data_IF_591525233627
#
_entry.id   IF_591525233627
#
_cell.length_a   1.000
_cell.length_b   1.000
_cell.length_c   1.000
_cell.angle_alpha   90.00
_cell.angle_beta   90.00
_cell.angle_gamma   90.00
#
_symmetry.space_group_name_H-M   'P 1'
#
loop_
_entity.id
_entity.type
_entity.pdbx_description
1 polymer ?
#
# COMPACT_ATOMS: atom_id res chain seq x y z
N UNK A 1 9.38 53.16 25.17
CA UNK A 1 9.01 51.48 25.34
C UNK A 1 7.77 51.42 24.31
N UNK A 2 7.77 51.01 23.55
CA UNK A 2 6.11 50.07 22.97
C UNK A 2 6.71 49.38 22.76
N UNK A 3 5.06 48.05 23.37
CA UNK A 3 5.58 47.08 22.64
C UNK A 3 4.34 46.64 21.34
N UNK A 4 5.27 46.23 20.60
CA UNK A 4 4.86 45.48 19.45
C UNK A 4 3.84 44.18 20.13
N UNK A 5 2.58 44.03 19.75
CA UNK A 5 1.95 43.56 19.74
C UNK A 5 2.05 42.39 18.33
N UNK A 6 2.55 41.06 18.33
CA UNK A 6 2.84 40.52 17.13
C UNK A 6 1.33 39.97 16.82
N UNK A 7 0.53 40.35 15.58
CA UNK A 7 -0.56 40.27 14.76
C UNK A 7 -0.55 39.01 14.48
N UNK A 8 -0.82 37.73 15.33
CA UNK A 8 -0.86 36.06 14.45
C UNK A 8 -1.80 36.24 13.45
N UNK A 9 -1.47 36.33 12.16
CA UNK A 9 -2.25 35.95 11.11
C UNK A 9 -3.46 34.76 11.21
N UNK A 10 -4.36 34.87 11.54
CA UNK A 10 -5.30 33.56 11.51
C UNK A 10 -5.21 33.81 9.97
N UNK A 11 -5.24 32.39 8.84
CA UNK A 11 -5.42 32.59 7.79
C UNK A 11 -7.09 32.41 7.53
N UNK A 12 -7.72 33.01 7.46
CA UNK A 12 -9.66 32.84 6.77
C UNK A 12 -9.59 32.03 6.35
N UNK A 13 -10.45 30.88 6.75
CA UNK A 13 -10.75 29.96 5.77
C UNK A 13 -11.55 31.21 4.45
N UNK A 14 -10.54 31.36 3.92
CA UNK A 14 -11.85 31.59 2.15
C UNK A 14 -12.69 30.57 1.91
N UNK A 15 -13.62 31.01 2.00
CA UNK A 15 -14.71 30.07 1.72
C UNK A 15 -14.70 29.87 -0.04
N UNK A 16 -14.11 28.66 -0.68
CA UNK A 16 -14.55 28.43 -1.84
C UNK A 16 -15.75 28.30 -2.67
N UNK A 17 -16.20 29.45 -3.73
CA UNK A 17 -17.04 29.75 -4.49
C UNK A 17 -17.20 28.53 -4.88
N UNK A 18 -18.38 28.08 -4.72
CA UNK A 18 -19.63 27.07 -5.27
C UNK A 18 -20.10 27.27 -6.64
N UNK A 19 -18.94 27.18 -7.07
CA UNK A 19 -19.43 26.57 -8.89
C UNK A 19 -20.18 25.21 -8.53
N UNK A 20 -21.22 25.24 -9.45
CA UNK A 20 -22.24 24.27 -9.49
C UNK A 20 -22.08 23.10 -10.36
N UNK A 21 -21.12 22.43 -9.85
CA UNK A 21 -20.45 21.22 -10.60
C UNK A 21 -20.48 20.15 -9.19
N UNK A 22 -21.51 19.19 -9.56
CA UNK A 22 -21.56 17.94 -8.13
C UNK A 22 -19.58 17.53 -8.12
N UNK A 23 -19.22 18.48 -7.34
CA UNK A 23 -17.81 17.47 -6.95
C UNK A 23 -18.55 17.35 -5.34
N UNK A 24 -17.94 15.89 -5.83
CA UNK A 24 -18.30 14.73 -4.44
C UNK A 24 -18.73 15.14 -3.75
N UNK A 25 -19.58 14.87 -2.66
CA UNK A 25 -19.68 15.58 -1.31
C UNK A 25 -18.75 14.41 -0.35
N UNK A 26 -18.55 13.57 -0.66
CA UNK A 26 -17.90 12.80 -0.22
C UNK A 26 -16.37 13.04 -0.43
N UNK A 27 -16.14 13.67 -1.40
CA UNK A 27 -14.68 13.61 -1.97
C UNK A 27 -14.25 14.96 -0.63
N UNK A 28 -15.21 15.79 -0.38
CA UNK A 28 -15.48 17.04 -0.05
C UNK A 28 -14.77 16.70 1.45
N UNK A 29 -16.25 15.72 2.18
CA UNK A 29 -15.82 15.46 3.86
C UNK A 29 -14.75 14.68 3.93
N UNK A 30 -14.04 14.27 2.58
CA UNK A 30 -12.65 13.60 2.88
C UNK A 30 -11.42 14.33 3.40
N UNK A 31 -11.36 15.66 2.11
CA UNK A 31 -10.76 16.40 2.60
C UNK A 31 -10.99 17.30 3.98
N UNK A 32 -12.39 17.73 4.18
CA UNK A 32 -12.02 18.27 5.61
C UNK A 32 -11.68 17.36 6.93
N UNK A 33 -11.74 16.45 6.90
CA UNK A 33 -11.62 15.32 8.03
C UNK A 33 -10.21 15.03 7.78
N UNK A 34 -9.45 15.34 6.89
CA UNK A 34 -8.24 14.84 6.87
C UNK A 34 -7.04 15.64 8.02
N UNK A 35 -7.05 16.55 8.59
CA UNK A 35 -6.44 17.17 9.79
C UNK A 35 -6.70 16.67 11.01
N UNK A 36 -7.76 15.82 10.84
CA UNK A 36 -8.14 14.94 11.78
C UNK A 36 -7.79 13.77 12.64
N UNK A 37 -7.83 13.08 10.98
CA UNK A 37 -7.53 11.68 10.95
C UNK A 37 -6.01 11.58 10.39
N UNK A 38 -5.49 12.33 9.83
CA UNK A 38 -4.31 11.65 8.94
C UNK A 38 -3.26 11.65 10.24
N UNK A 39 -2.44 10.55 10.49
CA UNK A 39 -1.37 10.09 10.71
C UNK A 39 -0.21 10.67 11.06
N UNK A 40 0.29 12.09 10.14
CA UNK A 40 0.87 12.88 10.12
C UNK A 40 0.65 14.32 11.04
N UNK A 41 -0.48 14.43 11.18
CA UNK A 41 -1.58 15.73 12.16
C UNK A 41 -1.48 14.87 13.18
N UNK A 42 -1.27 13.48 13.80
CA UNK A 42 -1.90 13.17 15.29
C UNK A 42 -0.94 12.60 15.72
N UNK A 43 0.08 11.63 15.36
CA UNK A 43 0.80 11.05 15.59
C UNK A 43 2.21 11.22 15.64
N UNK A 44 2.53 12.11 15.15
CA UNK A 44 4.35 12.61 15.76
C UNK A 44 5.30 12.60 16.35
N UNK A 45 4.24 12.50 17.82
CA UNK A 45 4.86 12.19 18.58
C UNK A 45 4.88 10.59 19.45
N UNK A 46 4.39 9.55 18.71
CA UNK A 46 4.35 8.15 18.61
C UNK A 46 5.33 7.64 18.45
N UNK A 47 5.96 7.81 17.10
CA UNK A 47 6.84 7.38 17.03
C UNK A 47 8.50 7.61 17.20
N UNK A 48 8.72 8.73 18.22
CA UNK A 48 9.77 8.70 19.03
C UNK A 48 9.55 8.07 20.36
N UNK A 49 8.55 7.56 20.84
CA UNK A 49 8.50 6.57 22.08
C UNK A 49 9.34 5.65 22.47
N UNK A 50 9.74 5.18 23.85
CA UNK A 50 10.46 4.05 23.87
C UNK A 50 10.07 2.42 23.52
N UNK A 51 9.99 2.33 22.04
CA UNK A 51 9.46 1.42 21.96
C UNK A 51 9.64 -0.27 22.71
N UNK A 52 8.43 -0.68 23.37
CA UNK A 52 9.01 -2.36 24.19
C UNK A 52 9.76 -3.37 23.04
N UNK A 53 10.42 -3.64 23.40
CA UNK A 53 11.11 -4.49 22.67
C UNK A 53 11.23 -5.83 23.12
N UNK A 54 10.90 -6.94 22.53
CA UNK A 54 10.97 -8.35 23.41
C UNK A 54 11.75 -9.22 22.50
N UNK A 55 13.53 -9.42 22.36
CA UNK A 55 14.03 -10.48 21.55
C UNK A 55 13.37 -11.82 21.64
N UNK A 56 12.42 -12.49 22.31
CA UNK A 56 12.08 -13.56 21.73
C UNK A 56 10.09 -13.42 21.28
N UNK A 57 9.67 -12.16 20.99
CA UNK A 57 8.14 -11.68 20.06
C UNK A 57 9.22 -11.99 18.64
N UNK A 58 8.65 -12.75 17.75
CA UNK A 58 8.79 -12.44 16.02
C UNK A 58 8.82 -11.38 15.92
N UNK A 59 9.30 -10.90 14.35
CA UNK A 59 9.06 -9.21 13.59
C UNK A 59 7.98 -9.19 12.64
N UNK A 60 7.84 -11.04 12.05
CA UNK A 60 6.80 -10.74 10.96
C UNK A 60 5.60 -12.31 11.25
N UNK A 61 4.25 -12.38 11.40
CA UNK A 61 3.51 -13.21 11.60
C UNK A 61 3.95 -14.63 11.40
N UNK A 62 4.16 -15.89 11.97
CA UNK A 62 4.23 -17.05 10.96
C UNK A 62 2.90 -17.75 10.54
N UNK A 63 2.17 -17.01 10.88
CA UNK A 63 0.68 -17.48 9.65
C UNK A 63 0.67 -16.96 8.77
N UNK A 64 1.31 -15.68 8.47
CA UNK A 64 1.50 -15.33 6.78
C UNK A 64 2.19 -15.45 6.11
N UNK A 65 3.27 -16.88 6.82
CA UNK A 65 4.54 -17.13 5.37
C UNK A 65 4.07 -18.34 5.00
N UNK A 66 3.95 -18.48 3.40
CA UNK A 66 2.94 -19.45 2.90
C UNK A 66 3.94 -20.45 2.81
N UNK A 67 5.06 -20.85 3.52
CA UNK A 67 5.88 -21.91 3.50
C UNK A 67 6.06 -22.56 5.21
N UNK A 68 5.42 -22.01 5.94
CA UNK A 68 5.34 -21.95 7.56
C UNK A 68 5.41 -23.08 7.92
N UNK A 69 4.69 -24.76 6.95
CA UNK A 69 4.57 -25.78 7.60
C UNK A 69 5.37 -26.92 6.06
N UNK A 70 6.06 -26.18 5.49
CA UNK A 70 6.81 -26.88 4.99
C UNK A 70 8.20 -27.63 5.35
N UNK A 71 8.43 -29.13 5.04
CA UNK A 71 9.59 -30.07 5.71
C UNK A 71 10.96 -28.91 5.93
N UNK A 72 11.17 -28.44 4.95
CA UNK A 72 12.63 -28.05 4.71
C UNK A 72 12.11 -26.64 5.92
N UNK A 73 11.61 -25.79 6.05
CA UNK A 73 11.70 -24.92 6.93
C UNK A 73 11.39 -25.37 8.21
N UNK A 74 10.34 -26.31 8.26
CA UNK A 74 9.78 -26.85 9.47
C UNK A 74 11.89 -27.79 10.50
N UNK A 75 12.42 -28.11 9.81
CA UNK A 75 14.12 -28.68 10.06
C UNK A 75 15.02 -27.52 10.29
N UNK A 76 14.91 -26.12 9.87
CA UNK A 76 15.63 -24.96 9.74
C UNK A 76 15.97 -24.85 11.30
N UNK A 77 16.79 -24.16 12.10
CA UNK A 77 17.16 -24.11 13.44
C UNK A 77 16.20 -22.88 13.48
N UNK A 78 15.75 -22.89 15.17
CA UNK A 78 15.02 -21.35 15.61
C UNK A 78 15.77 -20.42 15.21
N UNK A 79 17.35 -19.97 15.01
CA UNK A 79 17.78 -19.22 14.71
C UNK A 79 17.64 -18.38 13.16
N UNK A 80 17.40 -19.63 12.19
CA UNK A 80 17.15 -19.60 10.96
C UNK A 80 16.08 -18.91 10.54
N UNK A 81 14.90 -19.62 11.82
CA UNK A 81 13.59 -19.21 11.06
C UNK A 81 13.01 -17.50 11.89
N UNK A 82 13.65 -17.51 12.69
CA UNK A 82 13.82 -15.91 13.22
C UNK A 82 14.43 -15.41 12.36
N UNK A 83 15.52 -15.29 11.94
CA UNK A 83 16.12 -14.49 10.73
C UNK A 83 15.05 -14.42 9.66
N UNK A 84 14.64 -15.28 8.91
CA UNK A 84 13.52 -15.57 8.19
C UNK A 84 12.75 -14.68 8.65
N UNK A 85 11.62 -14.78 9.45
CA UNK A 85 10.94 -13.62 9.80
C UNK A 85 11.35 -12.12 10.27
N UNK A 86 12.63 -12.40 10.85
CA UNK A 86 12.84 -10.37 10.46
C UNK A 86 13.23 -10.24 8.94
N UNK A 87 13.58 -10.79 7.92
CA UNK A 87 13.75 -10.71 6.68
C UNK A 87 12.50 -10.08 5.78
N UNK A 88 11.65 -11.14 6.38
CA UNK A 88 10.07 -10.70 5.81
C UNK A 88 9.49 -9.58 6.42
N UNK A 89 10.04 -8.74 7.66
CA UNK A 89 9.36 -7.53 8.48
C UNK A 89 9.90 -6.57 7.41
N UNK A 90 11.12 -7.02 7.50
CA UNK A 90 12.19 -5.60 6.45
C UNK A 90 11.77 -5.38 5.30
N UNK A 91 12.06 -6.01 4.45
CA UNK A 91 11.25 -6.69 3.54
C UNK A 91 9.95 -6.56 2.49
N UNK A 92 9.33 -6.45 3.96
CA UNK A 92 7.85 -5.59 3.73
C UNK A 92 7.68 -4.84 3.84
N UNK A 93 8.49 -3.58 4.78
CA UNK A 93 8.52 -2.33 4.92
C UNK A 93 9.34 -1.83 3.67
N UNK A 94 10.36 -2.45 3.10
CA UNK A 94 10.93 -1.92 1.93
C UNK A 94 10.12 -2.11 0.74
N UNK A 95 9.55 -2.65 0.68
CA UNK A 95 8.02 -2.99 -0.13
C UNK A 95 7.10 -2.24 -0.38
N UNK A 96 6.74 -1.36 0.60
CA UNK A 96 5.56 -0.46 0.95
C UNK A 96 6.51 0.51 0.50
N UNK A 97 7.78 1.44 1.03
CA UNK A 97 8.24 2.08 0.92
C UNK A 97 8.80 2.29 -0.75
N UNK A 98 8.98 1.40 -1.55
CA UNK A 98 8.93 1.20 -3.06
C UNK A 98 7.70 1.21 -3.77
N UNK A 99 6.74 0.73 -2.81
CA UNK A 99 5.50 0.88 -3.84
C UNK A 99 4.57 2.63 -3.86
N UNK A 100 5.22 3.20 -2.85
CA UNK A 100 4.72 4.18 -2.50
C UNK A 100 5.71 5.65 -3.43
N UNK A 101 6.98 5.01 -3.69
CA UNK A 101 7.67 6.45 -5.01
C UNK A 101 7.74 5.55 -6.57
N UNK A 102 7.63 4.48 -6.54
CA UNK A 102 7.26 3.57 -7.82
C UNK A 102 6.29 3.51 -8.05
N UNK A 103 4.90 3.98 -7.71
CA UNK A 103 3.47 3.44 -8.17
C UNK A 103 2.50 4.65 -7.62
N UNK A 104 2.44 4.65 -6.32
CA UNK A 104 1.54 5.60 -5.75
C UNK A 104 1.66 7.17 -5.92
N UNK A 105 2.76 7.18 -5.72
CA UNK A 105 3.70 8.90 -5.75
C UNK A 105 3.78 9.24 -7.63
N UNK A 106 3.83 8.50 -8.13
CA UNK A 106 4.07 8.69 -9.73
C UNK A 106 2.72 9.02 -10.45
N UNK A 107 1.41 8.26 -9.90
CA UNK A 107 0.15 8.36 -10.16
C UNK A 107 -0.52 9.90 -9.88
N UNK A 108 -0.15 10.16 -8.55
CA UNK A 108 -0.41 11.65 -8.14
C UNK A 108 -0.17 12.91 -8.53
N UNK A 109 1.62 12.11 -9.14
CA UNK A 109 2.04 13.36 -9.65
C UNK A 109 1.58 13.50 -11.00
N UNK A 110 0.89 12.30 -11.80
CA UNK A 110 0.54 12.82 -13.58
C UNK A 110 -0.98 13.97 -12.90
N UNK A 111 -1.37 13.39 -11.57
CA UNK A 111 -2.86 14.30 -11.63
C UNK A 111 -2.55 15.32 -10.78
N UNK A 112 -1.68 15.95 -10.26
CA UNK A 112 -0.93 17.23 -9.76
C UNK A 112 -0.21 18.12 -11.02
N UNK A 113 0.20 17.59 -12.16
CA UNK A 113 0.51 18.00 -13.32
C UNK A 113 -0.53 18.41 -13.89
N UNK A 114 -1.43 18.18 -13.95
CA UNK A 114 -2.71 18.29 -14.60
C UNK A 114 -2.24 17.28 -15.88
N UNK A 115 -2.51 16.18 -15.81
CA UNK A 115 -2.06 15.44 -17.11
C UNK A 115 -3.80 15.04 -17.76
N UNK A 116 -4.58 14.69 -16.38
CA UNK A 116 -6.14 14.44 -16.79
C UNK A 116 -7.15 15.70 -17.02
N UNK A 117 -8.12 15.34 -18.07
CA UNK A 117 -9.17 16.27 -17.78
C UNK A 117 -9.87 15.91 -16.40
N UNK A 118 -9.76 17.31 -15.36
CA UNK A 118 -10.70 17.71 -14.07
C UNK A 118 -9.45 17.27 -13.16
N UNK A 119 -8.57 17.04 -13.56
CA UNK A 119 -7.22 17.40 -12.62
C UNK A 119 -7.16 18.65 -12.04
N UNK A 120 -7.58 20.10 -12.59
CA UNK A 120 -7.83 21.35 -12.21
C UNK A 120 -8.71 21.78 -10.92
N UNK A 121 -9.36 20.63 -10.68
CA UNK A 121 -10.74 20.86 -9.55
C UNK A 121 -9.96 20.72 -8.89
N UNK A 122 -10.67 21.99 -7.73
CA UNK A 122 -10.06 22.13 -6.39
C UNK A 122 -10.30 20.80 -5.46
N UNK A 123 -11.23 20.50 -5.29
CA UNK A 123 -10.90 19.45 -4.11
C UNK A 123 -10.33 17.79 -4.83
N UNK A 124 -9.97 17.89 -6.16
CA UNK A 124 -9.38 16.43 -6.82
C UNK A 124 -8.12 16.89 -6.11
N UNK A 125 -7.09 18.60 -6.82
CA UNK A 125 -5.72 18.51 -6.10
C UNK A 125 -5.78 18.57 -4.72
N UNK A 126 -6.65 19.05 -3.80
CA UNK A 126 -6.76 18.96 -2.73
C UNK A 126 -6.56 17.58 -1.86
N UNK A 127 -7.49 16.86 -2.21
CA UNK A 127 -7.28 15.86 -1.95
C UNK A 127 -6.25 14.63 -2.40
N UNK A 128 -5.69 14.92 -3.23
CA UNK A 128 -4.24 14.00 -4.38
C UNK A 128 -3.15 15.06 -3.27
N UNK A 129 -2.85 16.23 -2.94
CA UNK A 129 -1.89 16.80 -2.00
C UNK A 129 -2.01 15.99 -0.93
N UNK A 130 -3.35 16.19 -0.17
CA UNK A 130 -3.44 15.24 1.03
C UNK A 130 -2.91 13.94 1.27
N UNK A 131 -3.33 13.12 0.39
CA UNK A 131 -2.95 11.75 -0.13
C UNK A 131 -0.93 11.64 -0.17
N UNK A 132 -0.53 12.47 -0.93
CA UNK A 132 1.31 12.74 -1.16
C UNK A 132 1.75 13.23 0.43
N UNK A 133 1.08 14.05 0.86
CA UNK A 133 1.70 14.05 2.38
C UNK A 133 1.87 13.05 3.05
N UNK A 134 0.81 12.38 3.06
CA UNK A 134 0.54 11.01 4.07
C UNK A 134 1.32 9.95 3.57
N UNK A 135 1.48 9.41 2.00
CA UNK A 135 2.06 8.91 1.68
C UNK A 135 4.11 9.31 2.14
N UNK A 136 4.19 10.22 1.67
CA UNK A 136 5.51 10.50 2.35
C UNK A 136 6.08 10.43 3.77
N UNK A 137 5.12 10.78 4.84
CA UNK A 137 5.17 10.18 5.84
C UNK A 137 4.83 8.41 6.05
N UNK A 138 3.92 8.15 5.44
CA UNK A 138 4.12 6.83 5.34
C UNK A 138 5.66 5.68 5.37
N UNK A 139 6.33 6.24 4.08
CA UNK A 139 7.64 6.19 3.64
C UNK A 139 8.66 6.83 4.66
N UNK A 140 8.60 7.74 6.12
CA UNK A 140 9.24 8.08 6.69
C UNK A 140 8.64 6.93 7.85
N UNK A 141 7.77 6.37 8.18
CA UNK A 141 7.28 5.18 9.23
C UNK A 141 8.14 4.42 8.91
N UNK A 142 8.10 3.30 7.63
CA UNK A 142 8.45 2.30 7.23
C UNK A 142 9.86 2.57 6.88
N UNK A 143 10.77 3.73 7.17
CA UNK A 143 12.26 3.88 6.88
C UNK A 143 12.71 3.49 8.74
N UNK A 144 12.11 4.86 9.66
CA UNK A 144 11.91 3.94 10.79
C UNK A 144 12.13 2.38 11.64
N UNK A 145 11.01 2.08 10.75
CA UNK A 145 10.64 0.40 11.06
C UNK A 145 11.84 -0.49 11.20
N UNK A 146 12.43 -0.38 9.58
CA UNK A 146 13.75 -0.94 8.87
C UNK A 146 15.13 -0.49 9.73
N UNK A 147 15.05 0.91 10.05
CA UNK A 147 16.51 1.40 10.61
C UNK A 147 16.32 0.70 12.15
N UNK A 148 15.04 0.75 13.23
CA UNK A 148 15.14 0.52 14.50
C UNK A 148 15.12 -1.02 14.44
N UNK A 149 13.73 -2.12 14.08
CA UNK A 149 14.79 -3.75 13.60
C UNK A 149 15.72 -3.77 13.05
N UNK A 150 16.44 -3.55 12.59
CA UNK A 150 18.23 -3.79 11.84
C UNK A 150 19.05 -3.43 13.29
N UNK A 151 18.46 -2.33 13.84
CA UNK A 151 19.62 -2.19 15.18
C UNK A 151 19.30 -2.89 15.96
N UNK A 152 18.09 -3.60 16.72
CA UNK A 152 17.54 -4.29 17.88
C UNK A 152 17.96 -5.58 17.81
N UNK A 153 18.27 -6.11 16.20
CA UNK A 153 18.48 -7.55 15.75
C UNK A 153 19.81 -7.72 15.28
N UNK A 154 20.49 -6.56 15.43
CA UNK A 154 22.14 -6.46 15.11
C UNK A 154 21.95 -6.82 13.51
N UNK A 155 20.99 -6.57 12.67
CA UNK A 155 21.27 -6.64 11.22
C UNK A 155 22.18 -5.96 10.44
N UNK A 156 23.52 -6.13 10.18
CA UNK A 156 24.61 -4.53 9.93
C UNK A 156 24.26 -4.77 8.19
N UNK A 157 23.82 -5.90 7.69
CA UNK A 157 24.52 -6.10 5.98
C UNK A 157 23.24 -6.93 5.70
N UNK A 158 22.81 -6.54 4.52
CA UNK A 158 21.75 -7.30 3.58
C UNK A 158 21.59 -7.12 1.95
N UNK A 159 21.42 -8.28 1.62
CA UNK A 159 20.98 -8.19 0.31
C UNK A 159 19.98 -6.89 -0.22
N UNK A 160 20.02 -6.32 -1.06
CA UNK A 160 19.38 -5.68 -1.82
C UNK A 160 17.68 -6.64 -2.13
N UNK A 161 16.35 -5.75 -1.99
CA UNK A 161 15.78 -6.20 -2.55
C UNK A 161 15.51 -6.93 -3.78
N UNK A 162 15.02 -7.35 -4.59
CA UNK A 162 14.49 -7.74 -6.16
C UNK A 162 13.37 -6.44 -6.11
N UNK A 163 13.43 -6.43 -7.31
CA UNK A 163 12.37 -5.34 -7.91
C UNK A 163 10.95 -5.49 -7.61
N UNK A 164 9.97 -5.06 -7.00
CA UNK A 164 8.84 -5.67 -7.13
C UNK A 164 7.76 -5.97 -8.23
N UNK A 165 7.37 -7.08 -8.09
CA UNK A 165 6.14 -7.90 -8.57
C UNK A 165 5.48 -6.75 -9.75
N UNK A 166 4.84 -5.91 -9.22
CA UNK A 166 4.15 -4.68 -9.36
C UNK A 166 4.91 -4.04 -10.52
N UNK A 167 5.50 -3.16 -9.90
CA UNK A 167 6.76 -2.55 -10.60
C UNK A 167 6.81 -3.00 -11.84
N UNK A 168 7.50 -4.21 -11.86
CA UNK A 168 7.94 -4.97 -13.43
C UNK A 168 7.08 -5.21 -14.20
N UNK A 169 5.70 -5.49 -13.65
CA UNK A 169 4.57 -6.26 -14.49
C UNK A 169 4.12 -4.35 -14.76
N UNK A 170 4.07 -3.39 -14.31
CA UNK A 170 3.75 -2.04 -14.95
C UNK A 170 4.86 -1.87 -16.44
N UNK A 171 6.70 -1.63 -15.86
CA UNK A 171 6.99 -1.44 -16.94
C UNK A 171 7.08 -2.55 -17.66
N UNK A 172 7.22 -3.80 -17.99
CA UNK A 172 6.31 -4.61 -19.00
C UNK A 172 4.87 -4.02 -19.91
N UNK A 173 3.93 -3.78 -19.57
CA UNK A 173 3.13 -3.08 -19.63
C UNK A 173 3.28 -1.05 -20.40
N UNK A 174 3.87 -0.94 -19.82
CA UNK A 174 4.29 0.86 -20.42
C UNK A 174 5.41 0.25 -21.62
N UNK A 175 6.38 -0.73 -21.47
CA UNK A 175 6.84 -0.93 -22.86
C UNK A 175 6.45 -1.07 -24.13
N UNK A 176 4.99 -1.72 -24.28
CA UNK A 176 4.52 -1.97 -24.93
C UNK A 176 3.48 -0.85 -25.90
N UNK A 177 3.52 0.37 -24.97
CA UNK A 177 2.30 1.42 -25.03
C UNK A 177 3.13 2.77 -25.90
N UNK A 178 2.66 2.52 -27.16
CA UNK A 178 3.47 3.64 -28.39
C UNK A 178 3.38 5.30 -27.48
N UNK A 179 2.08 5.29 -27.39
CA UNK A 179 1.96 7.05 -27.21
C UNK A 179 2.22 7.35 -25.61
N UNK A 180 2.43 8.66 -25.13
CA UNK A 180 2.64 8.81 -23.94
C UNK A 180 1.37 8.69 -22.99
N UNK A 181 0.27 9.78 -23.41
CA UNK A 181 -1.11 9.56 -22.58
C UNK A 181 -1.68 8.17 -22.52
N UNK A 182 -1.44 6.69 -23.08
CA UNK A 182 -1.37 5.46 -22.61
C UNK A 182 -0.81 5.28 -21.71
N UNK A 183 0.73 5.77 -21.45
CA UNK A 183 1.52 5.43 -20.24
C UNK A 183 0.95 5.96 -18.93
N UNK A 184 0.30 7.44 -19.46
CA UNK A 184 -0.02 7.84 -18.33
C UNK A 184 -1.44 7.35 -17.41
N UNK A 185 -2.56 6.87 -18.34
CA UNK A 185 -3.61 6.01 -17.98
C UNK A 185 -3.06 4.56 -17.09
N UNK A 186 -2.19 4.16 -17.57
CA UNK A 186 -1.51 2.84 -17.06
C UNK A 186 -0.67 3.26 -15.75
N UNK A 187 -0.26 4.17 -15.46
CA UNK A 187 0.36 4.66 -14.28
C UNK A 187 -0.66 4.88 -13.31
N UNK A 188 -1.60 5.85 -14.02
CA UNK A 188 -3.04 6.10 -12.78
C UNK A 188 -3.79 4.92 -12.73
N UNK A 189 -3.96 3.83 -13.15
CA UNK A 189 -4.77 2.60 -13.08
C UNK A 189 -3.72 1.87 -11.77
N UNK A 190 -2.35 1.64 -12.18
CA UNK A 190 -1.75 1.08 -11.20
C UNK A 190 -2.01 1.73 -9.91
N UNK A 191 -1.66 3.17 -9.57
CA UNK A 191 -1.83 3.68 -8.47
C UNK A 191 -3.04 3.54 -7.57
N UNK A 192 -4.05 3.86 -8.59
CA UNK A 192 -5.67 3.44 -8.00
C UNK A 192 -5.89 1.73 -7.65
N UNK A 193 -4.92 0.91 -8.45
CA UNK A 193 -5.65 -0.59 -7.83
C UNK A 193 -4.50 -0.43 -6.37
N UNK A 194 -2.97 0.41 -6.37
CA UNK A 194 -2.25 0.12 -5.10
C UNK A 194 -2.71 0.24 -3.79
N UNK A 195 -3.63 1.74 -4.02
CA UNK A 195 -4.38 2.46 -3.16
C UNK A 195 -5.66 2.09 -2.35
N UNK A 196 -6.20 0.96 -3.36
CA UNK A 196 -7.80 0.58 -3.08
C UNK A 196 -7.53 -0.94 -2.71
N UNK A 197 -6.23 -1.63 -2.86
CA UNK A 197 -5.78 -2.73 -2.89
C UNK A 197 -4.94 -3.39 -1.28
N UNK A 198 -4.31 -2.37 -0.77
CA UNK A 198 -3.48 -2.12 0.33
C UNK A 198 -3.83 -2.34 1.53
N UNK A 199 -5.20 -2.11 1.75
CA UNK A 199 -5.24 -2.45 3.27
C UNK A 199 -5.73 -3.24 3.89
N UNK A 200 -5.88 -4.77 2.81
CA UNK A 200 -5.91 -5.91 3.18
C UNK A 200 -4.64 -6.80 4.27
N UNK A 201 -3.47 -6.20 3.33
CA UNK A 201 -2.20 -6.90 3.85
C UNK A 201 -2.02 -5.86 5.76
N UNK A 202 -2.45 -4.99 5.46
CA UNK A 202 -1.75 -4.36 6.39
C UNK A 202 -3.19 -4.92 7.57
N UNK A 203 -4.16 -4.66 7.48
CA UNK A 203 -5.12 -5.28 8.62
C UNK A 203 -5.11 -6.44 9.22
N UNK A 204 -4.08 -7.42 8.05
CA UNK A 204 -3.42 -8.33 8.83
C UNK A 204 -2.26 -8.51 9.98
N UNK A 205 -1.67 -6.87 9.83
CA UNK A 205 0.12 -6.75 10.31
C UNK A 205 -0.57 -5.86 12.02
N UNK A 206 -1.72 -4.70 11.47
CA UNK A 206 -2.02 -3.60 12.39
C UNK A 206 -2.79 -4.61 13.69
N UNK A 207 -3.06 -5.70 13.43
CA UNK A 207 -4.16 -6.52 14.33
C UNK A 207 -3.48 -7.66 15.11
N UNK A 208 -1.88 -7.58 14.73
CA UNK A 208 -1.04 -9.02 15.25
C UNK A 208 -0.94 -8.94 16.64
N UNK A 209 -0.68 -9.27 17.40
CA UNK A 209 -0.82 -9.33 19.02
C UNK A 209 0.81 -10.39 19.03
N UNK A 210 0.96 -11.68 17.61
CA UNK A 210 1.71 -12.19 18.11
C UNK A 210 3.16 -11.97 17.72
N UNK A 211 2.97 -10.41 17.32
CA UNK A 211 3.97 -10.05 16.34
C UNK A 211 4.77 -8.40 17.96
N UNK A 212 6.17 -8.03 16.93
CA UNK A 212 6.79 -6.80 18.13
C UNK A 212 5.66 -5.62 18.05
N UNK A 213 5.02 -5.00 19.14
CA UNK A 213 4.37 -3.98 19.65
C UNK A 213 4.35 -2.90 18.25
N UNK A 214 5.62 -2.76 18.15
CA UNK A 214 6.04 -1.31 17.42
C UNK A 214 5.57 -1.74 16.43
N UNK A 215 5.88 -2.62 15.31
CA UNK A 215 5.12 -3.34 14.17
C UNK A 215 4.11 -3.20 13.99
N UNK A 216 3.14 -3.99 14.88
CA UNK A 216 1.19 -3.54 14.98
C UNK A 216 1.06 -2.13 14.76
N UNK A 217 1.67 -1.20 15.55
CA UNK A 217 1.81 0.08 15.99
C UNK A 217 1.81 0.75 14.60
N UNK A 218 2.83 0.79 13.88
CA UNK A 218 3.20 1.60 12.82
C UNK A 218 2.04 0.92 11.06
N UNK A 219 1.80 -0.44 11.13
CA UNK A 219 0.97 -0.65 9.93
C UNK A 219 -0.46 -0.28 10.98
N UNK A 220 -0.80 -0.07 11.85
CA UNK A 220 -2.00 0.66 12.48
C UNK A 220 -2.38 1.98 12.10
N UNK A 221 -1.40 3.08 11.58
CA UNK A 221 -1.28 3.99 12.02
C UNK A 221 -1.71 4.26 10.48
N UNK A 222 -0.99 3.23 9.45
CA UNK A 222 -0.42 3.62 8.14
C UNK A 222 -2.30 2.92 7.10
N UNK A 223 -2.45 1.67 8.14
CA UNK A 223 -3.89 1.42 7.86
C UNK A 223 -5.22 2.21 7.73
N UNK A 224 -4.98 2.98 8.64
CA UNK A 224 -6.22 4.36 9.12
C UNK A 224 -6.08 5.44 7.76
N UNK A 225 -4.98 5.62 7.43
CA UNK A 225 -5.06 6.63 6.43
C UNK A 225 -5.29 6.00 5.07
N UNK A 226 -4.97 5.06 4.68
CA UNK A 226 -5.13 3.75 3.75
C UNK A 226 -6.50 3.76 3.71
N UNK A 227 -7.62 3.87 4.62
CA UNK A 227 -8.89 3.57 4.76
C UNK A 227 -9.59 4.70 4.16
N UNK A 228 -8.95 5.70 4.13
CA UNK A 228 -9.62 7.25 3.67
C UNK A 228 -9.05 7.42 1.91
N UNK A 229 -7.55 6.90 1.90
CA UNK A 229 -6.95 7.01 0.68
C UNK A 229 -7.22 6.37 -0.30
N UNK A 230 -8.28 5.12 -0.24
CA UNK A 230 -8.74 4.42 -1.11
C UNK A 230 -10.04 4.64 -1.34
N UNK A 231 -10.38 5.52 -0.68
CA UNK A 231 -12.18 6.00 -1.30
C UNK A 231 -11.70 7.26 -1.57
N UNK A 232 -10.52 7.81 -1.37
CA UNK A 232 -10.56 9.55 -2.21
C UNK A 232 -10.17 9.09 -3.55
N UNK A 233 -9.11 8.18 -3.95
CA UNK A 233 -8.60 7.51 -5.05
C UNK A 233 -9.82 6.98 -5.75
N UNK A 234 -10.66 6.58 -5.37
CA UNK A 234 -12.15 6.47 -6.14
C UNK A 234 -12.78 7.73 -6.70
N UNK A 235 -12.94 8.93 -5.65
CA UNK A 235 -13.96 9.71 -6.08
C UNK A 235 -13.09 10.71 -7.47
N UNK A 236 -11.70 10.71 -7.20
CA UNK A 236 -10.44 11.33 -7.77
C UNK A 236 -10.66 10.87 -9.42
N UNK A 237 -10.75 9.12 -9.11
CA UNK A 237 -10.91 8.58 -10.68
C UNK A 237 -11.66 8.74 -11.14
N UNK A 238 -12.95 8.92 -10.31
CA UNK A 238 -14.49 8.97 -10.96
C UNK A 238 -14.66 10.56 -11.49
N UNK A 239 -14.30 11.42 -10.75
CA UNK A 239 -14.02 12.69 -11.49
C UNK A 239 -13.42 13.25 -12.54
N UNK A 240 -11.95 12.17 -12.84
CA UNK A 240 -11.05 12.04 -13.90
C UNK A 240 -11.90 11.03 -15.02
N UNK A 241 -12.43 9.84 -15.16
CA UNK A 241 -12.62 9.33 -16.03
C UNK A 241 -14.11 9.92 -16.37
N UNK A 242 -15.28 10.83 -15.87
CA UNK A 242 -15.91 11.36 -16.36
C UNK A 242 -15.57 12.32 -17.44
N UNK A 243 -14.81 13.24 -17.47
CA UNK A 243 -14.25 13.90 -18.18
C UNK A 243 -13.02 13.23 -19.73
N UNK A 244 -12.97 12.41 -19.69
CA UNK A 244 -12.05 11.65 -20.15
C UNK A 244 -12.31 11.32 -21.55
N UNK A 245 -12.19 11.57 -22.43
CA UNK A 245 -12.20 11.13 -24.31
C UNK A 245 -12.46 9.57 -23.96
N UNK A 246 -13.34 8.90 -24.82
CA UNK A 246 -13.43 7.56 -25.44
C UNK A 246 -11.98 7.26 -26.01
N UNK A 247 -10.93 7.37 -25.96
CA UNK A 247 -10.25 6.72 -26.11
C UNK A 247 -9.16 6.30 -24.99
N UNK A 248 -8.70 7.29 -23.87
CA UNK A 248 -8.48 7.62 -22.17
C UNK A 248 -9.37 5.91 -21.90
N UNK A 249 -10.43 6.47 -21.73
CA UNK A 249 -11.97 5.62 -20.99
C UNK A 249 -11.17 4.24 -21.47
N UNK A 250 -11.28 3.52 -23.04
CA UNK A 250 -10.70 2.20 -23.16
C UNK A 250 -9.50 1.67 -22.54
N UNK A 251 -8.53 2.85 -22.50
CA UNK A 251 -7.18 2.10 -21.90
C UNK A 251 -7.07 2.22 -20.96
N UNK A 252 -7.71 3.14 -19.88
CA UNK A 252 -8.24 2.52 -18.72
C UNK A 252 -8.87 1.25 -18.23
N UNK A 253 -10.22 0.90 -18.92
CA UNK A 253 -10.26 -0.48 -19.19
C UNK A 253 -9.48 -1.58 -19.36
N UNK A 254 -8.59 -1.18 -20.39
CA UNK A 254 -7.87 -2.35 -20.81
C UNK A 254 -6.84 -2.50 -19.69
N UNK A 255 -6.78 -1.61 -19.05
CA UNK A 255 -4.99 -1.44 -18.13
C UNK A 255 -5.65 -2.26 -16.24
N UNK A 256 -6.65 -1.75 -16.03
CA UNK A 256 -7.76 -2.23 -14.89
C UNK A 256 -6.75 -3.90 -14.61
N UNK A 257 -7.73 -4.87 -15.81
CA UNK A 257 -7.37 -6.44 -15.42
C UNK A 257 -5.68 -6.75 -15.24
N UNK A 258 -4.94 -5.94 -16.39
CA UNK A 258 -3.38 -6.06 -15.56
C UNK A 258 -2.89 -5.58 -14.75
N UNK A 259 -3.00 -4.33 -13.99
CA UNK A 259 -3.16 -4.10 -12.29
C UNK A 259 -3.55 -5.00 -11.64
N UNK A 260 -4.91 -5.51 -11.70
CA UNK A 260 -5.08 -6.43 -11.02
C UNK A 260 -4.04 -7.67 -10.71
N UNK A 261 -3.73 -8.28 -12.18
CA UNK A 261 -3.61 -9.79 -11.90
C UNK A 261 -1.80 -9.22 -11.47
N UNK A 262 -1.29 -8.15 -11.30
CA UNK A 262 0.25 -7.68 -10.88
C UNK A 262 0.29 -7.59 -9.43
N UNK A 263 -1.26 -6.55 -9.04
CA UNK A 263 -1.44 -7.04 -7.66
C UNK A 263 -1.80 -8.31 -6.97
N UNK A 264 -2.16 -9.12 -7.66
CA UNK A 264 -3.07 -10.70 -7.37
C UNK A 264 -1.29 -11.24 -7.07
N UNK A 265 -0.17 -11.22 -8.03
CA UNK A 265 0.99 -12.30 -8.24
C UNK A 265 1.93 -11.86 -7.01
N UNK A 266 1.87 -13.35 -6.51
CA UNK A 266 2.66 -13.68 -5.03
C UNK A 266 4.44 -13.25 -5.64
N UNK A 267 4.98 -12.58 -5.16
CA UNK A 267 6.47 -11.95 -5.26
C UNK A 267 7.16 -13.29 -4.59
N UNK A 268 7.59 -14.36 -5.07
CA UNK A 268 8.48 -15.15 -4.94
C UNK A 268 9.84 -15.00 -4.52
N UNK A 269 10.48 -14.15 -5.29
CA UNK A 269 11.79 -13.73 -4.98
C UNK A 269 12.29 -12.98 -3.96
N UNK A 270 11.18 -12.13 -3.02
CA UNK A 270 11.48 -11.73 -1.62
C UNK A 270 11.62 -12.76 -0.77
N UNK A 271 10.76 -14.09 -0.90
CA UNK A 271 10.89 -15.04 0.03
C UNK A 271 11.58 -15.80 -0.33
N UNK A 272 12.48 -16.01 -1.47
CA UNK A 272 13.48 -16.83 -1.84
C UNK A 272 14.37 -16.21 -0.89
N UNK A 273 15.23 -14.51 -0.91
CA UNK A 273 15.54 -14.03 -1.05
C UNK A 273 15.95 -14.06 0.87
N UNK A 274 14.94 -14.08 1.80
CA UNK A 274 14.71 -14.16 2.93
C UNK A 274 15.35 -15.56 3.69
N UNK A 275 14.98 -17.01 2.59
CA UNK A 275 15.32 -17.96 2.43
C UNK A 275 16.64 -18.47 2.71
N UNK A 276 17.18 -17.84 1.72
CA UNK A 276 18.98 -17.85 1.19
C UNK A 276 19.50 -17.03 2.27
N UNK A 277 19.30 -16.10 2.64
CA UNK A 277 20.45 -15.19 3.61
C UNK A 277 19.90 -15.56 5.00
N UNK A 278 18.89 -16.20 5.44
CA UNK A 278 18.64 -17.06 6.50
C UNK A 278 19.92 -18.52 6.74
N UNK A 279 20.14 -18.63 5.24
CA UNK A 279 21.03 -20.17 5.33
C UNK A 279 19.79 -21.48 5.72
N UNK A 280 18.64 -21.04 5.02
CA UNK A 280 17.83 -22.27 5.14
C UNK A 280 17.88 -23.66 3.90
N UNK A 281 18.36 -24.81 4.57
CA UNK A 281 18.46 -25.41 3.59
C UNK A 281 17.21 -26.10 2.45
N UNK A 282 17.23 -26.22 1.35
CA UNK A 282 16.48 -26.22 0.48
C UNK A 282 15.46 -25.18 0.31
N UNK A 283 16.18 -23.68 0.38
CA UNK A 283 15.37 -22.94 -0.14
C UNK A 283 14.68 -22.68 -1.25
N UNK A 284 15.43 -23.48 -2.49
CA UNK A 284 15.07 -23.10 -3.77
C UNK A 284 13.88 -24.09 -4.28
N UNK A 285 13.88 -25.30 -3.44
CA UNK A 285 12.57 -26.52 -3.01
C UNK A 285 11.52 -26.02 -2.27
N UNK A 286 11.51 -25.33 -1.77
CA UNK A 286 10.31 -24.36 -0.62
C UNK A 286 10.06 -23.53 -2.08
N UNK A 287 10.47 -22.42 -2.70
CA UNK A 287 10.10 -21.91 -3.71
C UNK A 287 9.56 -22.75 -4.73
N UNK A 288 10.46 -23.72 -5.42
CA UNK A 288 9.52 -24.82 -6.74
C UNK A 288 8.30 -25.13 -6.12
N UNK A 289 8.23 -25.66 -4.72
CA UNK A 289 7.00 -26.02 -4.21
C UNK A 289 5.81 -25.36 -4.25
N UNK A 290 6.10 -24.24 -4.20
CA UNK A 290 4.68 -23.15 -3.56
C UNK A 290 4.65 -22.51 -4.98
N UNK A 291 5.67 -22.07 -6.07
CA UNK A 291 5.39 -22.07 -7.57
C UNK A 291 4.80 -23.20 -8.17
N UNK A 292 4.89 -24.12 -7.72
CA UNK A 292 4.08 -25.38 -8.05
C UNK A 292 2.18 -24.95 -7.81
N UNK A 293 2.02 -24.90 -7.13
CA UNK A 293 0.93 -24.84 -6.41
C UNK A 293 0.15 -23.15 -6.93
N UNK A 294 -1.45 -23.37 -7.48
CA UNK A 294 -1.80 -22.08 -7.73
C UNK A 294 -1.90 -20.87 -6.30
N UNK A 295 -2.57 -21.75 -5.21
CA UNK A 295 -2.66 -20.76 -3.96
C UNK A 295 -1.17 -20.00 -3.33
N UNK A 296 0.03 -20.86 -4.24
CA UNK A 296 1.33 -20.80 -3.53
C UNK A 296 1.96 -18.94 -5.06
N UNK A 297 1.06 -19.08 -5.95
CA UNK A 297 1.42 -17.54 -7.08
C UNK A 297 0.90 -16.51 -7.03
N UNK A 298 -0.88 -16.62 -6.03
CA UNK A 298 -1.88 -15.88 -5.72
C UNK A 298 -1.67 -15.54 -4.78
N UNK A 299 -0.91 -13.97 -3.94
CA UNK A 299 -1.65 -13.79 -3.25
C UNK A 299 -3.15 -13.51 -2.11
N UNK A 300 -3.34 -14.22 -1.47
CA UNK A 300 -4.94 -13.93 -1.02
C UNK A 300 -5.16 -12.56 -0.77
N UNK A 301 -5.90 -11.48 -1.66
CA UNK A 301 -5.88 -10.67 -1.08
C UNK A 301 -7.87 -9.80 -1.06
N UNK A 302 -7.85 -9.09 -0.46
CA UNK A 302 -9.38 -8.62 -0.50
C UNK A 302 -9.10 -7.38 -1.41
N UNK A 303 -10.31 -7.37 -2.53
CA UNK A 303 -10.08 -6.63 -3.84
C UNK A 303 -11.40 -5.66 -3.68
N UNK A 304 -11.92 -5.51 -2.70
CA UNK A 304 -13.48 -5.09 -2.12
C UNK A 304 -13.43 -3.56 -2.70
N UNK A 305 -12.07 -2.89 -2.16
CA UNK A 305 -12.05 -1.85 -2.73
C UNK A 305 -12.03 -1.49 -4.32
N UNK A 306 -10.98 -2.15 -4.78
CA UNK A 306 -11.19 -1.72 -6.33
C UNK A 306 -12.15 -2.68 -7.16
N UNK A 307 -12.94 -3.30 -6.12
CA UNK A 307 -14.24 -4.03 -7.15
C UNK A 307 -15.11 -2.28 -6.76
N UNK A 308 -15.06 -1.71 -5.76
CA UNK A 308 -15.87 -0.77 -5.56
C UNK A 308 -16.13 0.65 -6.65
N UNK A 309 -14.34 0.73 -6.92
CA UNK A 309 -14.21 1.81 -7.81
C UNK A 309 -14.78 1.38 -9.31
N UNK A 310 -14.46 -0.10 -9.71
CA UNK A 310 -14.64 -0.74 -10.93
C UNK A 310 -16.43 -0.24 -10.81
N UNK A 311 -17.41 -0.43 -9.97
CA UNK A 311 -18.61 -0.42 -9.75
C UNK A 311 -19.11 1.26 -9.92
N UNK A 312 -18.49 2.10 -8.60
CA UNK A 312 -18.35 3.73 -8.84
C UNK A 312 -18.49 4.06 -10.58
N UNK A 313 -16.95 3.31 -11.35
CA UNK A 313 -16.98 3.80 -12.70
C UNK A 313 -17.81 3.12 -13.44
N UNK A 314 -19.00 2.28 -13.12
CA UNK A 314 -19.89 1.56 -14.25
C UNK A 314 -19.09 0.95 -14.73
N UNK A 315 -18.14 0.25 -14.59
CA UNK A 315 -17.40 -0.91 -15.70
C UNK A 315 -17.58 -2.39 -15.30
N UNK A 316 -18.23 -2.97 -14.42
CA UNK A 316 -18.43 -3.80 -13.81
C UNK A 316 -18.34 -5.03 -14.84
N UNK A 317 -19.15 -4.88 -16.14
CA UNK A 317 -19.13 -5.64 -17.68
C UNK A 317 -18.25 -5.62 -18.04
N UNK A 318 -17.29 -4.28 -18.52
CA UNK A 318 -16.02 -3.89 -18.95
C UNK A 318 -14.78 -4.34 -18.59
N UNK A 319 -14.65 -5.12 -17.06
CA UNK A 319 -13.39 -5.62 -16.32
C UNK A 319 -13.87 -7.00 -16.47
N UNK A 320 -12.19 -7.64 -17.23
CA UNK A 320 -12.32 -9.47 -17.36
C UNK A 320 -11.40 -9.54 -16.54
N UNK A 321 -11.77 -9.50 -14.81
CA UNK A 321 -10.60 -10.32 -14.27
C UNK A 321 -11.54 -10.61 -12.86
N UNK A 322 -11.18 -12.17 -12.58
CA UNK A 322 -11.55 -13.13 -11.76
C UNK A 322 -11.35 -12.65 -10.47
N UNK A 323 -11.93 -11.97 -9.82
CA UNK A 323 -12.08 -11.51 -8.39
C UNK A 323 -12.03 -12.83 -7.49
N UNK A 324 -10.77 -12.75 -6.54
CA UNK A 324 -10.98 -14.34 -5.43
C UNK A 324 -12.25 -14.00 -4.68
N UNK A 325 -13.16 -14.98 -4.35
CA UNK A 325 -14.17 -15.02 -2.99
C UNK A 325 -13.33 -14.26 -1.71
N UNK A 326 -14.00 -13.46 -1.22
CA UNK A 326 -13.70 -12.91 -0.27
C UNK A 326 -12.65 -13.52 0.87
N UNK A 327 -11.43 -13.81 1.64
CA UNK A 327 -10.75 -14.67 2.16
C UNK A 327 -12.07 -14.48 3.35
N UNK A 328 -12.69 -15.57 3.81
CA UNK A 328 -13.41 -15.56 5.35
C UNK A 328 -12.49 -15.73 6.17
N UNK A 329 -12.03 -14.44 6.88
CA UNK A 329 -11.37 -13.90 7.95
C UNK A 329 -12.07 -14.14 9.10
N UNK A 330 -12.42 -15.45 9.59
CA UNK A 330 -13.13 -15.68 10.75
C UNK A 330 -11.68 -15.05 12.12
N UNK A 331 -12.36 -14.10 12.96
CA UNK A 331 -11.30 -14.28 14.09
C UNK A 331 -11.02 -14.98 14.95
N UNK A 332 -10.08 -15.79 15.06
CA UNK A 332 -9.94 -16.76 15.92
C UNK A 332 -10.17 -16.58 16.97
N UNK A 333 -11.63 -17.41 17.18
CA UNK A 333 -12.28 -17.12 18.79
C UNK A 333 -11.20 -17.71 19.62
N UNK A 334 -10.22 -17.19 20.32
CA UNK A 334 -9.70 -17.40 20.85
C UNK A 334 -10.55 -18.22 22.12
N UNK A 335 -10.16 -19.85 21.91
CA UNK A 335 -10.59 -20.72 22.95
C UNK A 335 -10.35 -20.11 24.66
N UNK A 336 -11.50 -19.58 25.29
CA UNK A 336 -11.24 -19.79 26.93
C UNK A 336 -11.22 -20.41 27.21
N UNK A 337 -9.94 -21.12 27.66
CA UNK A 337 -9.99 -22.70 28.74
C UNK A 337 -8.70 -22.12 30.09
#
# INVERSE_FOLDING_TARGET
>A
MREESGAVTTWASGGWVEEDGIGSSTLRRLVEAWPRRAAVATSSGVLGGPATYDPRVPDYPLRMVPFAQHPRFLAATGEQRRQVLTGLWIGYNERVIATEHLIAEPAFDLVMRGVFPGSDQPLVRQGVQQAIVDESFHTYMHMLAVARTRELRGVRSRPEQPTLVTYRRLREVLATMPEAWERDVAVLVWGAVAETCINSLLALLARDDSIQPMHSLITTLHLRDETAHGSVVIEVVRELHARMNADRRRALVRCLPLALEAFAEQDLSTLRLELVTAGVEGADEIIGDLRATPAGRRLVRDFSGAQRMIERLELTHAVDFDFPERPEWSPGVGARG
#
